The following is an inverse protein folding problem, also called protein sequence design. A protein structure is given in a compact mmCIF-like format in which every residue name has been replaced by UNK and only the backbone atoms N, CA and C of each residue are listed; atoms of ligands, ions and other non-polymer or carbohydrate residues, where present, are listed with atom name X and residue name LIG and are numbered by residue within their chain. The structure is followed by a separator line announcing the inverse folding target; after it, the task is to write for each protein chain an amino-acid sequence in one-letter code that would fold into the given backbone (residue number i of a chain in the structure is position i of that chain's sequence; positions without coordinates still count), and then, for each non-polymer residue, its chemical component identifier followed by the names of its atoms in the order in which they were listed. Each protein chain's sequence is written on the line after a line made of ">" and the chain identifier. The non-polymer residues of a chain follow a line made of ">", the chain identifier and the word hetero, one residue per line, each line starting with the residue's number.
data_IF_855557761222
#
_entry.id   IF_855557761222
#
_cell.length_a   1.000
_cell.length_b   1.000
_cell.length_c   1.000
_cell.angle_alpha   90.00
_cell.angle_beta   90.00
_cell.angle_gamma   90.00
#
_symmetry.space_group_name_H-M   'P 1'
#
loop_
_entity.id
_entity.type
_entity.pdbx_description
1 polymer ?
#
# COMPACT_ATOMS: atom_id res chain seq x y z
N UNK A 1 12.91 5.63 3.98
CA UNK A 1 12.21 6.98 3.71
C UNK A 1 11.28 6.77 1.84
N UNK A 2 10.06 6.73 2.18
CA UNK A 2 9.00 6.83 1.83
C UNK A 2 8.56 8.60 0.67
N UNK A 3 8.98 8.71 -0.51
CA UNK A 3 8.68 9.76 -1.90
C UNK A 3 7.32 9.62 -1.89
N UNK A 4 6.84 10.79 -2.20
CA UNK A 4 5.63 11.48 -2.97
C UNK A 4 5.59 10.69 -3.95
N UNK A 5 6.21 10.28 -4.89
CA UNK A 5 6.33 9.43 -5.79
C UNK A 5 5.78 8.07 -5.45
N UNK A 6 6.66 7.21 -4.61
CA UNK A 6 6.53 6.18 -3.92
C UNK A 6 5.10 6.23 -3.21
N UNK A 7 4.44 7.05 -2.66
CA UNK A 7 3.13 6.98 -1.98
C UNK A 7 1.94 6.86 -3.32
N UNK A 8 2.44 7.65 -4.51
CA UNK A 8 1.34 7.84 -5.73
C UNK A 8 1.30 6.42 -6.61
N UNK A 9 2.38 5.59 -6.86
CA UNK A 9 2.73 4.18 -7.41
C UNK A 9 1.95 3.67 -6.76
N UNK A 10 2.15 3.40 -5.40
CA UNK A 10 1.80 2.30 -4.19
C UNK A 10 -0.01 2.38 -3.88
N UNK A 11 -0.87 4.05 -4.27
CA UNK A 11 -1.61 4.03 -4.49
C UNK A 11 -2.34 3.21 -5.71
N UNK A 12 -1.55 3.95 -6.78
CA UNK A 12 -2.26 3.42 -8.15
C UNK A 12 -1.94 2.23 -8.35
N UNK A 13 -1.04 1.43 -7.91
CA UNK A 13 -1.11 -0.17 -7.75
C UNK A 13 -2.35 -0.80 -6.92
N UNK A 14 -2.80 -0.14 -5.66
CA UNK A 14 -4.30 -0.27 -4.74
C UNK A 14 -4.97 -0.49 -5.62
N UNK A 15 -5.66 0.83 -6.27
CA UNK A 15 -6.76 0.90 -7.14
C UNK A 15 -6.72 0.19 -7.98
N UNK A 16 -5.46 -0.41 -8.89
CA UNK A 16 -5.26 -1.38 -9.68
C UNK A 16 -5.47 -2.94 -9.49
N UNK A 17 -5.14 -2.99 -8.40
CA UNK A 17 -5.57 -4.34 -7.59
C UNK A 17 -7.22 -4.77 -7.49
N UNK A 18 -7.69 -3.59 -6.95
CA UNK A 18 -9.29 -3.95 -7.52
C UNK A 18 -9.96 -3.97 -8.51
N UNK A 19 -9.34 -3.53 -9.06
CA UNK A 19 -9.72 -3.38 -10.76
C UNK A 19 -9.58 -5.14 -11.28
N UNK A 20 -8.08 -5.60 -11.16
CA UNK A 20 -7.44 -6.78 -11.61
C UNK A 20 -7.79 -7.43 -10.04
N UNK A 21 -8.83 -8.35 -9.53
CA UNK A 21 -8.56 -8.98 -8.67
C UNK A 21 -7.65 -10.41 -8.62
N UNK A 22 -7.09 -10.69 -8.31
CA UNK A 22 -6.05 -12.22 -8.11
C UNK A 22 -6.19 -12.71 -6.85
N UNK A 23 -6.34 -13.94 -6.98
CA UNK A 23 -6.89 -14.84 -5.56
C UNK A 23 -5.76 -14.88 -4.34
N UNK A 24 -4.53 -14.33 -4.81
CA UNK A 24 -4.04 -14.05 -3.79
C UNK A 24 -2.83 -13.26 -4.12
N UNK A 25 -2.30 -11.50 -3.08
CA UNK A 25 -1.92 -10.44 -3.26
C UNK A 25 -0.11 -10.96 -3.85
N UNK A 26 0.43 -11.78 -3.31
CA UNK A 26 1.50 -12.28 -4.43
C UNK A 26 1.43 -12.33 -5.32
N UNK A 27 0.44 -12.96 -6.04
CA UNK A 27 0.23 -13.19 -7.82
C UNK A 27 0.48 -11.95 -8.57
N UNK A 28 0.02 -10.67 -8.13
CA UNK A 28 0.33 -9.36 -8.67
C UNK A 28 1.71 -9.28 -9.05
N UNK A 29 2.99 -10.38 -8.32
CA UNK A 29 4.23 -10.31 -8.71
C UNK A 29 4.65 -11.31 -9.54
N UNK A 30 3.60 -12.25 -10.04
CA UNK A 30 4.09 -13.75 -10.15
C UNK A 30 5.11 -13.81 -11.37
N UNK A 31 5.81 -14.65 -11.44
CA UNK A 31 6.30 -14.54 -13.30
C UNK A 31 5.44 -15.79 -14.04
N UNK A 32 4.70 -16.25 -13.26
CA UNK A 32 3.96 -17.55 -13.97
C UNK A 32 3.34 -16.33 -15.25
N UNK A 33 3.32 -17.16 -16.42
CA UNK A 33 2.54 -17.13 -17.80
C UNK A 33 1.19 -16.86 -17.37
N UNK A 34 0.65 -17.41 -16.75
CA UNK A 34 -0.86 -17.70 -16.39
C UNK A 34 -1.50 -16.62 -15.42
N UNK A 35 -0.23 -16.11 -14.48
CA UNK A 35 -0.69 -14.99 -13.69
C UNK A 35 0.20 -13.62 -13.52
N UNK A 36 0.85 -13.39 -14.64
CA UNK A 36 2.02 -12.22 -14.52
C UNK A 36 1.01 -11.42 -15.50
N UNK A 37 1.68 -10.15 -14.48
CA UNK A 37 0.87 -8.84 -15.16
C UNK A 37 1.96 -8.05 -14.64
N UNK A 38 2.20 -7.89 -15.95
CA UNK A 38 4.06 -6.59 -15.74
C UNK A 38 3.83 -5.58 -15.38
N UNK A 39 2.64 -4.66 -15.44
CA UNK A 39 2.40 -3.47 -14.86
C UNK A 39 2.77 -3.05 -13.33
N UNK A 40 2.51 -4.51 -12.38
CA UNK A 40 2.90 -4.61 -11.09
C UNK A 40 4.40 -4.57 -11.02
N UNK A 41 5.68 -5.22 -11.50
CA UNK A 41 6.70 -5.38 -11.11
C UNK A 41 7.62 -4.44 -11.90
N UNK A 42 7.31 -3.38 -12.82
CA UNK A 42 7.19 -2.45 -14.10
C UNK A 42 7.36 -1.22 -12.67
N UNK A 43 6.66 -0.68 -12.01
CA UNK A 43 5.85 -0.28 -11.58
C UNK A 43 6.98 -0.10 -9.98
N UNK A 44 6.72 -1.32 -9.33
CA UNK A 44 7.12 -0.66 -7.59
C UNK A 44 7.57 -2.71 -7.43
N UNK A 45 8.72 -3.12 -6.78
CA UNK A 45 8.97 -4.43 -6.26
C UNK A 45 7.84 -5.00 -5.00
N UNK A 46 7.64 -6.49 -5.07
CA UNK A 46 6.44 -6.79 -4.57
C UNK A 46 7.32 -6.15 -2.99
N UNK A 47 8.74 -6.38 -2.72
CA UNK A 47 9.36 -5.93 -1.61
C UNK A 47 8.96 -4.80 -1.06
N UNK A 48 9.44 -3.57 -2.14
CA UNK A 48 8.91 -2.30 -1.56
C UNK A 48 7.85 -2.37 -1.15
N UNK A 49 6.22 -2.25 -1.96
CA UNK A 49 5.04 -2.66 -1.95
C UNK A 49 5.03 -3.45 -0.30
N UNK A 50 5.47 -4.30 -0.02
CA UNK A 50 5.26 -4.59 0.92
C UNK A 50 5.49 -3.93 2.42
N UNK A 51 6.67 -3.45 2.42
CA UNK A 51 7.72 -2.60 3.03
C UNK A 51 6.50 -1.16 3.07
N UNK A 52 6.03 -0.48 2.27
CA UNK A 52 4.75 0.98 2.56
C UNK A 52 3.58 0.08 2.78
N UNK A 53 2.85 -0.66 2.85
CA UNK A 53 1.77 -1.48 3.03
C UNK A 53 1.97 -1.62 4.63
N UNK A 54 2.99 -2.43 5.33
CA UNK A 54 3.30 -2.75 6.45
C UNK A 54 3.84 -1.16 7.24
N UNK A 55 4.23 -0.35 6.92
CA UNK A 55 4.39 0.40 7.65
C UNK A 55 3.80 2.23 7.45
N UNK A 56 2.70 1.80 6.56
CA UNK A 56 1.48 2.44 6.30
C UNK A 56 0.97 3.56 7.78
N UNK A 57 1.49 4.60 7.89
CA UNK A 57 0.52 5.64 8.65
C UNK A 57 0.09 6.72 8.78
N UNK A 58 -0.79 7.23 9.00
CA UNK A 58 -1.70 7.86 8.69
C UNK A 58 -1.84 9.57 9.92
N UNK A 59 -1.09 9.00 11.30
CA UNK A 59 -1.38 10.12 12.23
C UNK A 59 0.04 10.27 12.85
N UNK A 60 -0.15 11.36 13.43
CA UNK A 60 1.55 11.78 14.32
C UNK A 60 1.24 11.56 15.74
N UNK A 61 2.32 9.83 15.76
CA UNK A 61 2.20 9.56 17.43
C UNK A 61 2.94 10.69 18.89
N UNK A 62 3.36 11.82 18.00
CA UNK A 62 3.61 12.93 19.22
C UNK A 62 2.51 13.92 19.05
N UNK A 63 1.12 13.79 18.87
CA UNK A 63 0.20 14.58 19.19
C UNK A 63 -0.91 13.83 19.67
N UNK A 64 -0.47 12.47 19.98
CA UNK A 64 -1.90 11.99 20.43
C UNK A 64 -1.83 12.14 21.88
N UNK A 65 -2.90 12.68 21.86
CA UNK A 65 -3.19 13.14 23.83
C UNK A 65 -3.59 12.08 24.08
N UNK A 66 -3.81 11.76 25.42
CA UNK A 66 -5.13 10.63 25.98
C UNK A 66 -5.96 10.85 27.02
N UNK A 67 -7.27 10.10 26.56
CA UNK A 67 -7.69 8.99 26.45
C UNK A 67 -7.81 9.18 24.92
N UNK A 68 -6.81 8.28 23.94
CA UNK A 68 -6.81 8.73 22.42
C UNK A 68 -8.56 7.93 22.04
N UNK A 69 -9.03 8.87 21.11
CA UNK A 69 -10.18 8.26 20.92
C UNK A 69 -9.91 7.06 20.19
N UNK A 70 -11.01 5.84 20.01
CA UNK A 70 -10.67 4.73 19.01
C UNK A 70 -10.06 5.00 17.76
N UNK A 71 -10.89 6.03 17.12
CA UNK A 71 -10.74 6.50 16.06
C UNK A 71 -9.34 7.71 15.31
N UNK A 72 -8.42 7.58 16.42
CA UNK A 72 -7.80 8.51 16.31
C UNK A 72 -6.53 8.36 15.35
N UNK A 73 -5.88 7.08 15.01
CA UNK A 73 -5.18 6.49 14.08
C UNK A 73 -5.57 7.07 12.32
N UNK A 74 -6.52 7.42 12.31
CA UNK A 74 -7.40 7.58 11.09
C UNK A 74 -8.30 8.52 10.68
N UNK A 75 -8.22 9.53 12.01
CA UNK A 75 -8.68 10.42 11.66
C UNK A 75 -8.42 11.88 10.99
N UNK A 76 -6.83 11.92 10.42
CA UNK A 76 -6.50 12.87 9.97
C UNK A 76 -7.02 13.07 8.06
N UNK A 77 -7.77 11.57 8.17
CA UNK A 77 -8.17 11.71 6.71
C UNK A 77 -9.27 12.20 6.58
N UNK A 78 -10.34 11.65 7.71
CA UNK A 78 -11.75 12.17 7.89
C UNK A 78 -11.74 13.40 7.80
#
# INVERSE_FOLDING_TARGET
>A
DVTNSDTKKFLGLIILMGQLRKSHWKEYWSTDPLLETSIFPKIMTRRRFKQIMTFLHFNDNSETLLPADRFSKAKPLL
#
